data_IF_274279496129
#
_entry.id   IF_274279496129
#
_cell.length_a   1.000
_cell.length_b   1.000
_cell.length_c   1.000
_cell.angle_alpha   90.00
_cell.angle_beta   90.00
_cell.angle_gamma   90.00
#
_symmetry.space_group_name_H-M   'P 1'
#
loop_
_entity.id
_entity.type
_entity.pdbx_description
1 polymer ?
#
# COMPACT_ATOMS: atom_id res chain seq x y z
N UNK A 1 -15.68 3.12 -6.75
CA UNK A 1 -14.40 2.51 -7.18
C UNK A 1 -13.22 2.56 -6.40
N UNK A 2 -12.63 1.56 -5.88
CA UNK A 2 -11.15 1.28 -4.93
C UNK A 2 -10.31 0.68 -5.74
N UNK A 3 -9.35 1.20 -5.56
CA UNK A 3 -7.76 0.81 -6.33
C UNK A 3 -6.60 0.56 -5.17
N UNK A 4 -5.99 -0.55 -5.20
CA UNK A 4 -4.90 -1.05 -4.68
C UNK A 4 -3.81 -0.71 -5.78
N UNK A 5 -2.76 -0.22 -4.69
CA UNK A 5 -1.05 -0.01 -5.25
C UNK A 5 -0.81 -0.39 -4.16
N UNK A 6 0.44 -1.59 -4.31
CA UNK A 6 1.53 -1.43 -3.63
C UNK A 6 2.78 -0.54 -3.96
N UNK A 7 3.24 -0.22 -2.54
CA UNK A 7 4.50 0.69 -2.22
C UNK A 7 5.89 -0.32 -2.18
N UNK A 8 6.97 -0.49 -2.69
CA UNK A 8 8.11 -0.87 -2.31
C UNK A 8 9.16 0.27 -2.54
N UNK A 9 9.57 0.63 -1.04
CA UNK A 9 10.84 1.27 -0.96
C UNK A 9 12.41 0.02 -1.09
N UNK A 10 12.17 -0.79 -0.89
CA UNK A 10 13.37 -1.89 -0.55
C UNK A 10 13.81 -2.82 -1.39
N UNK A 11 12.94 -3.58 -1.90
CA UNK A 11 13.59 -4.40 -2.98
C UNK A 11 14.22 -4.48 -4.29
N UNK A 12 14.46 -4.94 -5.27
CA UNK A 12 14.43 -5.30 -6.58
C UNK A 12 13.63 -5.28 -7.23
N UNK A 13 12.88 -4.92 -8.81
CA UNK A 13 12.18 -5.37 -9.64
C UNK A 13 11.98 -6.50 -9.32
N UNK A 14 12.42 -7.35 -9.62
CA UNK A 14 12.51 -8.86 -9.89
C UNK A 14 11.84 -9.62 -8.58
N UNK A 15 12.44 -8.46 -7.22
CA UNK A 15 12.58 -9.80 -6.02
C UNK A 15 11.12 -9.49 -5.72
N UNK A 16 10.59 -7.88 -6.38
CA UNK A 16 8.88 -7.59 -5.93
C UNK A 16 8.36 -8.21 -6.94
N UNK A 17 8.51 -8.16 -8.02
CA UNK A 17 7.57 -9.07 -9.09
C UNK A 17 7.43 -11.05 -8.39
N UNK A 18 8.55 -11.22 -7.76
CA UNK A 18 8.50 -12.51 -7.90
C UNK A 18 7.64 -12.64 -6.57
N UNK A 19 8.35 -12.02 -5.64
CA UNK A 19 7.40 -12.19 -4.57
C UNK A 19 5.59 -11.62 -4.69
N UNK A 20 5.21 -11.26 -5.27
CA UNK A 20 3.81 -10.70 -5.82
C UNK A 20 3.04 -11.88 -6.70
N UNK A 21 3.65 -12.68 -7.59
CA UNK A 21 3.46 -13.70 -8.29
C UNK A 21 2.98 -14.74 -7.38
N UNK A 22 4.27 -14.83 -6.42
CA UNK A 22 3.56 -16.24 -5.64
C UNK A 22 2.42 -16.16 -4.61
N UNK A 23 2.34 -14.65 -4.44
CA UNK A 23 0.93 -14.70 -3.69
C UNK A 23 -0.45 -14.51 -4.71
N UNK A 24 0.23 -14.21 -5.95
CA UNK A 24 -1.01 -13.89 -6.40
C UNK A 24 -1.63 -12.61 -6.74
N UNK A 25 -0.37 -11.40 -6.26
CA UNK A 25 -0.82 -9.88 -6.29
C UNK A 25 -1.12 -9.69 -7.70
N UNK A 26 -2.38 -9.18 -8.00
CA UNK A 26 -2.96 -8.91 -9.21
C UNK A 26 -3.03 -7.14 -9.39
N UNK A 27 -2.40 -6.61 -8.07
CA UNK A 27 -2.91 -5.04 -8.56
C UNK A 27 -1.55 -4.39 -8.70
N UNK A 28 -1.91 -2.61 -8.98
CA UNK A 28 -0.57 -1.88 -9.55
C UNK A 28 0.81 -2.18 -8.25
N UNK A 29 2.02 -2.43 -8.56
CA UNK A 29 2.91 -2.22 -7.71
C UNK A 29 4.39 -1.59 -8.25
N UNK A 30 4.21 -0.55 -7.38
CA UNK A 30 5.24 0.95 -7.45
C UNK A 30 6.25 0.33 -7.07
N UNK A 31 7.31 1.45 -7.18
CA UNK A 31 8.70 1.44 -6.80
C UNK A 31 9.01 2.56 -5.71
N UNK A 32 9.68 3.04 -4.96
CA UNK A 32 10.07 4.19 -4.26
C UNK A 32 11.40 4.02 -3.80
N UNK A 33 12.65 3.85 -4.79
CA UNK A 33 14.17 3.25 -4.21
C UNK A 33 14.88 4.89 -3.96
N UNK A 34 14.75 5.81 -4.26
CA UNK A 34 15.20 6.83 -3.20
C UNK A 34 14.37 7.03 -1.95
N UNK A 35 13.23 6.05 -1.52
CA UNK A 35 12.48 6.63 -0.26
C UNK A 35 11.41 7.91 -0.35
N UNK A 36 11.47 8.63 -1.51
CA UNK A 36 10.96 9.85 -1.59
C UNK A 36 9.45 10.44 -1.14
N UNK A 37 8.62 8.94 -1.12
CA UNK A 37 7.48 8.96 -1.01
C UNK A 37 7.21 8.65 0.65
N UNK A 38 8.12 7.75 1.16
CA UNK A 38 8.29 7.27 2.38
C UNK A 38 8.88 8.25 3.17
N UNK A 39 9.50 9.18 2.44
CA UNK A 39 10.37 10.12 3.94
C UNK A 39 8.86 11.11 3.65
N UNK A 40 8.20 11.51 2.70
CA UNK A 40 7.32 12.72 2.41
C UNK A 40 6.22 12.00 3.26
N UNK A 41 6.06 10.85 3.53
CA UNK A 41 4.78 10.44 4.66
C UNK A 41 5.77 10.17 5.99
N UNK A 42 6.83 10.30 6.50
CA UNK A 42 7.38 10.45 7.33
C UNK A 42 7.49 8.56 7.87
N UNK A 43 7.33 7.69 6.87
CA UNK A 43 7.14 6.36 7.30
C UNK A 43 8.94 5.81 8.27
N UNK A 44 8.65 5.55 9.51
CA UNK A 44 9.46 4.92 9.84
C UNK A 44 9.41 3.33 10.18
N UNK A 45 8.27 2.83 10.26
CA UNK A 45 8.54 0.97 10.24
C UNK A 45 7.22 0.56 9.48
N UNK A 46 7.51 -0.40 8.82
CA UNK A 46 6.92 -1.17 7.49
C UNK A 46 5.86 -2.56 8.63
N UNK A 47 4.85 -2.94 7.62
CA UNK A 47 3.70 -1.94 6.69
C UNK A 47 3.61 -0.92 7.08
N UNK A 48 2.86 -0.39 6.71
CA UNK A 48 2.34 1.19 6.32
C UNK A 48 0.96 0.76 5.35
N UNK A 49 -0.72 0.95 6.10
CA UNK A 49 -1.71 1.02 4.78
C UNK A 49 -2.42 2.04 5.02
N UNK A 50 -2.27 2.81 3.53
CA UNK A 50 -3.01 4.07 3.86
C UNK A 50 -4.31 4.14 2.95
N UNK A 51 -5.40 4.59 3.32
CA UNK A 51 -6.62 5.13 2.78
C UNK A 51 -6.94 6.09 2.52
N UNK A 52 -7.03 6.48 0.66
CA UNK A 52 -7.16 7.60 0.59
C UNK A 52 -8.39 8.22 -0.44
N UNK A 53 -8.58 8.90 -0.04
CA UNK A 53 -10.39 9.74 -0.32
C UNK A 53 -9.77 10.07 -2.08
N UNK A 54 -11.01 9.74 -2.95
CA UNK A 54 -11.27 10.58 -4.19
C UNK A 54 -10.79 11.57 -4.77
N UNK A 55 -10.54 12.67 -4.15
CA UNK A 55 -9.97 13.95 -3.89
C UNK A 55 -8.56 13.70 -3.25
N UNK A 56 -7.94 12.69 -3.13
CA UNK A 56 -6.45 12.53 -2.61
C UNK A 56 -6.00 12.95 -1.25
N UNK A 57 -6.79 12.93 -0.40
CA UNK A 57 -6.42 13.07 1.23
C UNK A 57 -6.46 11.84 1.98
N UNK A 58 -5.66 11.53 2.73
CA UNK A 58 -5.16 10.12 3.50
C UNK A 58 -6.34 10.37 4.30
N UNK A 59 -7.29 9.64 4.21
CA UNK A 59 -8.11 9.98 5.55
C UNK A 59 -8.49 8.60 6.64
N UNK A 60 -7.22 7.69 6.47
CA UNK A 60 -6.74 6.64 7.62
C UNK A 60 -5.71 6.11 7.46
N UNK A 61 -4.77 5.71 8.28
CA UNK A 61 -2.98 5.01 7.97
C UNK A 61 -3.14 4.34 9.15
N UNK A 62 -2.87 2.90 8.97
CA UNK A 62 -2.60 1.98 10.09
C UNK A 62 -1.46 0.97 9.45
N UNK A 63 -0.98 -0.52 10.61
CA UNK A 63 -0.20 -0.99 10.02
C UNK A 63 -0.63 -2.31 8.86
N UNK A 64 -0.50 -3.44 9.61
CA UNK A 64 -0.83 -4.75 9.50
C UNK A 64 -2.43 -4.93 9.42
N UNK A 65 -2.97 -5.24 8.51
CA UNK A 65 -4.39 -5.14 8.24
C UNK A 65 -4.71 -6.50 7.54
N UNK A 66 -5.70 -7.35 7.79
CA UNK A 66 -6.14 -8.35 7.36
C UNK A 66 -7.29 -7.74 6.20
N UNK A 67 -8.09 -9.43 5.69
CA UNK A 67 -9.00 -8.79 4.92
C UNK A 67 -10.55 -8.38 5.22
N UNK A 68 -10.88 -9.00 6.44
CA UNK A 68 -11.68 -8.54 6.97
C UNK A 68 -11.71 -7.25 7.36
N UNK A 69 -10.55 -6.46 8.11
CA UNK A 69 -10.83 -5.31 8.77
C UNK A 69 -10.91 -4.29 7.38
N UNK A 70 -9.79 -4.98 6.27
CA UNK A 70 -9.67 -4.00 5.15
C UNK A 70 -10.85 -4.05 4.55
N UNK A 71 -11.98 -4.53 4.07
CA UNK A 71 -13.09 -4.47 3.92
C UNK A 71 -14.52 -3.54 4.57
N UNK A 72 -14.29 -4.52 6.11
CA UNK A 72 -15.04 -3.12 6.83
C UNK A 72 -14.53 -1.47 6.84
N UNK A 73 -13.03 -1.49 6.45
CA UNK A 73 -12.53 0.07 6.59
C UNK A 73 -13.52 0.51 5.22
N UNK A 74 -13.47 -0.26 4.28
CA UNK A 74 -14.00 -0.01 2.75
C UNK A 74 -15.12 0.75 3.15
N UNK A 75 -16.05 -0.25 3.25
CA UNK A 75 -17.50 -0.59 3.69
C UNK A 75 -17.71 1.07 4.42
N UNK A 76 -17.36 1.17 5.87
CA UNK A 76 -17.40 2.58 6.19
C UNK A 76 -16.70 3.51 5.51
N UNK A 77 -15.83 3.90 4.61
CA UNK A 77 -15.09 5.09 3.99
C UNK A 77 -15.56 5.42 2.70
N UNK A 78 -15.92 4.45 1.65
CA UNK A 78 -16.39 4.67 -0.07
C UNK A 78 -17.65 3.46 -0.24
#
# INVERSE_FOLDING_TARGET
RVRFVGVDPFDSVEVMERFAAERGVEYELLRDPERSFTNELEVVAFPVTLFVSPEGEIVRQTGVIDADELRAAIDEMF
#
